data_IF_595435559322
#
_entry.id   IF_595435559322
#
_cell.length_a   1.000
_cell.length_b   1.000
_cell.length_c   1.000
_cell.angle_alpha   90.00
_cell.angle_beta   90.00
_cell.angle_gamma   90.00
#
_symmetry.space_group_name_H-M   'P 1'
#
loop_
_entity.id
_entity.type
_entity.pdbx_description
1 polymer ?
#
# COMPACT_ATOMS: atom_id res chain seq x y z
N UNK A 1 5.43 -4.21 -9.57
CA UNK A 1 5.33 -2.60 -9.84
C UNK A 1 5.39 -2.58 -11.68
N UNK A 2 4.09 -2.45 -12.29
CA UNK A 2 3.39 -2.86 -13.60
C UNK A 2 3.59 -1.59 -14.73
N UNK A 3 3.50 -0.58 -13.67
CA UNK A 3 2.51 0.73 -14.39
C UNK A 3 4.20 1.35 -15.14
N UNK A 4 5.34 1.48 -14.34
CA UNK A 4 6.75 1.75 -15.58
C UNK A 4 6.83 0.75 -17.16
N UNK A 5 6.77 -0.49 -16.33
CA UNK A 5 6.85 -1.47 -17.75
C UNK A 5 5.65 -1.20 -18.66
N UNK A 6 4.47 -1.13 -17.92
CA UNK A 6 3.38 -1.00 -19.52
C UNK A 6 3.65 0.29 -19.51
N UNK A 7 3.83 1.39 -19.19
CA UNK A 7 4.02 2.85 -19.78
C UNK A 7 4.96 2.80 -20.74
N UNK A 8 6.27 2.15 -20.30
CA UNK A 8 7.13 1.96 -21.49
C UNK A 8 6.95 1.26 -22.51
N UNK A 9 6.55 0.04 -22.52
CA UNK A 9 5.98 -0.60 -23.56
C UNK A 9 4.77 -0.14 -24.53
N UNK A 10 4.12 0.54 -23.97
CA UNK A 10 3.26 1.31 -24.46
C UNK A 10 4.14 2.53 -25.86
N UNK A 11 4.73 3.48 -24.69
CA UNK A 11 5.20 4.12 -25.69
C UNK A 11 6.51 3.79 -26.88
N UNK A 12 7.11 2.67 -26.45
CA UNK A 12 8.37 1.88 -27.76
C UNK A 12 6.83 1.10 -28.49
N UNK A 13 5.46 1.21 -28.63
CA UNK A 13 4.78 0.27 -29.09
C UNK A 13 4.83 -1.11 -29.32
N UNK A 14 5.08 -1.56 -28.07
CA UNK A 14 5.53 -2.96 -27.87
C UNK A 14 4.51 -3.71 -27.38
N UNK A 15 3.45 -3.06 -26.78
CA UNK A 15 2.38 -3.42 -26.15
C UNK A 15 1.37 -3.96 -27.18
N UNK A 16 0.90 -5.20 -27.42
CA UNK A 16 0.20 -5.88 -27.86
C UNK A 16 -1.30 -5.43 -27.88
N UNK A 17 -1.41 -4.67 -26.40
CA UNK A 17 -2.76 -4.30 -25.97
C UNK A 17 -3.27 -2.50 -25.86
N UNK A 18 -4.31 -2.33 -25.72
CA UNK A 18 -4.53 -1.04 -25.04
C UNK A 18 -4.83 -0.84 -23.26
N UNK A 19 -3.99 -0.28 -22.76
CA UNK A 19 -3.70 0.12 -21.07
C UNK A 19 -3.99 1.00 -20.70
N UNK A 20 -4.97 0.88 -19.77
CA UNK A 20 -5.29 2.04 -18.58
C UNK A 20 -5.80 1.36 -17.56
N UNK A 21 -6.22 2.28 -16.34
CA UNK A 21 -6.56 1.88 -15.06
C UNK A 21 -7.84 2.45 -14.73
N UNK A 22 -8.45 2.15 -14.21
CA UNK A 22 -9.61 1.98 -13.79
C UNK A 22 -9.72 1.80 -12.14
N UNK A 23 -11.09 2.32 -11.40
CA UNK A 23 -11.42 1.96 -10.05
C UNK A 23 -12.41 0.48 -10.28
N UNK A 24 -12.05 -0.12 -9.10
CA UNK A 24 -12.55 -1.45 -8.99
C UNK A 24 -14.31 -0.97 -9.43
N UNK A 25 -15.00 -2.14 -9.73
CA UNK A 25 -15.96 -2.35 -9.83
C UNK A 25 -16.94 -2.13 -8.28
N UNK A 26 -17.70 -1.50 -8.02
CA UNK A 26 -18.51 -1.71 -6.81
C UNK A 26 -18.98 -3.31 -6.67
N UNK A 27 -18.80 -3.39 -5.49
CA UNK A 27 -19.15 -4.57 -4.59
C UNK A 27 -19.69 -4.32 -3.46
N UNK A 28 -20.68 -5.32 -3.63
CA UNK A 28 -22.45 -4.80 -2.37
C UNK A 28 -22.50 -3.28 -2.39
N UNK A 29 -22.62 -2.96 -1.35
CA UNK A 29 -23.39 -1.81 -0.84
C UNK A 29 -22.28 -0.11 -0.68
N UNK A 30 -20.85 -1.04 -0.91
CA UNK A 30 -19.55 -0.07 -1.11
C UNK A 30 -18.89 0.02 -2.04
N UNK A 31 -17.96 1.26 -1.88
CA UNK A 31 -16.76 1.53 -2.81
C UNK A 31 -15.30 0.96 -2.25
N UNK A 32 -15.49 0.74 -1.15
CA UNK A 32 -14.29 0.66 -0.35
C UNK A 32 -12.95 -0.26 -0.78
N UNK A 33 -12.08 0.30 -1.22
CA UNK A 33 -10.63 -0.53 -1.61
C UNK A 33 -9.84 -0.61 -0.39
N UNK A 34 -8.71 -1.27 -0.34
CA UNK A 34 -8.10 -1.78 -0.03
C UNK A 34 -6.63 -0.87 -0.11
N UNK A 35 -6.01 -0.04 0.94
CA UNK A 35 -4.67 0.51 0.37
C UNK A 35 -3.82 0.81 1.62
N UNK A 36 -2.21 0.39 1.03
CA UNK A 36 -1.41 0.60 1.86
C UNK A 36 -0.08 1.52 1.56
N UNK A 37 0.57 1.85 2.40
CA UNK A 37 1.59 2.99 2.64
C UNK A 37 3.10 2.33 2.74
N UNK A 38 3.63 3.13 2.51
CA UNK A 38 5.64 3.23 2.78
C UNK A 38 5.38 4.18 3.48
N UNK A 39 6.93 4.20 4.36
CA UNK A 39 6.86 4.79 5.41
C UNK A 39 8.48 4.92 5.55
N UNK A 40 8.97 6.29 5.85
CA UNK A 40 10.36 6.19 6.46
C UNK A 40 10.41 6.47 8.01
N UNK A 41 11.14 5.23 8.61
CA UNK A 41 11.06 5.71 10.05
C UNK A 41 12.61 5.61 10.69
N UNK A 42 12.84 5.95 11.51
CA UNK A 42 13.93 6.76 12.86
C UNK A 42 13.69 5.45 13.35
N UNK A 43 14.72 4.00 13.63
CA UNK A 43 14.72 3.33 14.66
C UNK A 43 14.83 4.07 15.88
N UNK A 44 13.80 3.85 16.50
CA UNK A 44 14.40 4.59 18.49
C UNK A 44 15.14 3.80 18.95
N UNK A 45 16.60 3.60 18.92
CA UNK A 45 17.75 2.89 19.89
C UNK A 45 17.82 2.91 20.70
N UNK A 46 17.09 2.72 22.30
CA UNK A 46 17.56 3.38 23.48
C UNK A 46 18.97 2.85 23.94
N UNK A 47 19.40 1.87 23.35
CA UNK A 47 20.64 1.42 24.09
C UNK A 47 21.57 2.53 23.28
N UNK A 48 21.40 2.60 21.99
CA UNK A 48 22.65 3.47 21.18
C UNK A 48 22.12 4.10 20.82
N UNK A 49 21.33 5.50 21.01
CA UNK A 49 21.10 6.20 20.71
C UNK A 49 21.31 7.02 19.16
N UNK A 50 21.06 7.57 18.43
CA UNK A 50 22.21 8.00 17.15
C UNK A 50 21.71 9.60 17.50
N UNK A 51 22.82 10.34 17.16
CA UNK A 51 23.19 11.43 18.07
C UNK A 51 22.28 12.46 17.14
N UNK A 52 21.98 13.83 17.83
CA UNK A 52 21.11 14.59 17.08
C UNK A 52 20.74 15.04 16.10
N UNK A 53 22.79 15.43 15.60
CA UNK A 53 23.18 16.22 14.16
C UNK A 53 22.82 15.06 13.68
N UNK A 54 22.84 13.34 13.57
CA UNK A 54 22.86 12.09 12.39
C UNK A 54 21.28 12.55 12.35
N UNK A 55 19.97 12.82 13.47
CA UNK A 55 18.85 12.71 13.30
C UNK A 55 18.01 13.55 12.31
N UNK A 56 19.03 15.24 12.71
CA UNK A 56 18.90 16.08 12.12
C UNK A 56 18.92 16.09 10.33
N UNK A 57 20.17 15.38 10.12
CA UNK A 57 20.48 14.78 8.71
C UNK A 57 19.12 14.03 7.83
N UNK A 58 19.40 13.35 9.02
CA UNK A 58 18.28 12.12 8.32
C UNK A 58 16.55 12.75 8.17
N UNK A 59 16.40 13.59 9.05
CA UNK A 59 14.91 14.19 9.07
C UNK A 59 15.29 15.57 7.43
N UNK A 60 16.25 15.56 7.40
CA UNK A 60 16.84 16.64 5.91
C UNK A 60 16.52 16.21 4.74
N UNK A 61 16.79 14.39 5.09
CA UNK A 61 16.77 13.68 3.76
C UNK A 61 15.36 13.29 3.80
N UNK A 62 14.68 12.90 4.61
CA UNK A 62 13.14 12.41 4.39
C UNK A 62 12.26 13.73 3.53
N UNK A 63 12.92 14.96 4.30
CA UNK A 63 11.95 16.10 4.16
C UNK A 63 12.52 16.32 2.45
N UNK A 64 13.32 16.30 1.78
CA UNK A 64 13.45 16.33 0.82
C UNK A 64 13.03 15.54 -0.50
N UNK A 65 13.03 13.89 -0.06
CA UNK A 65 12.79 12.65 -0.65
C UNK A 65 11.32 13.06 -0.90
N UNK A 66 9.87 13.20 0.03
CA UNK A 66 9.09 13.37 0.26
C UNK A 66 8.43 13.88 -0.75
N UNK A 67 9.60 15.39 -1.00
CA UNK A 67 9.47 16.61 -1.84
C UNK A 67 9.55 16.08 -3.69
N UNK A 68 10.11 15.10 -3.92
CA UNK A 68 10.67 14.46 -4.94
C UNK A 68 9.41 13.96 -5.62
N UNK A 69 9.24 14.49 -6.99
CA UNK A 69 7.97 13.17 -8.13
C UNK A 69 8.52 12.25 -8.59
N UNK A 70 10.11 11.73 -8.53
CA UNK A 70 10.37 10.75 -9.34
C UNK A 70 9.58 8.89 -8.37
N UNK A 71 9.38 9.21 -6.80
CA UNK A 71 8.59 8.00 -6.56
C UNK A 71 6.67 7.89 -6.91
N UNK A 72 6.59 8.90 -7.36
CA UNK A 72 5.16 8.58 -8.06
C UNK A 72 5.32 7.95 -9.80
N UNK A 73 6.53 7.94 -9.98
CA UNK A 73 7.16 6.98 -11.54
C UNK A 73 6.78 5.46 -11.39
N UNK A 74 6.81 5.47 -10.34
CA UNK A 74 6.46 3.90 -9.83
C UNK A 74 5.34 3.68 -10.18
N UNK A 75 4.61 4.49 -10.19
CA UNK A 75 3.33 4.11 -9.91
C UNK A 75 2.60 4.35 -8.79
N UNK A 76 3.58 5.31 -7.40
CA UNK A 76 3.00 5.66 -6.20
C UNK A 76 2.28 6.87 -6.31
N UNK A 77 1.32 7.39 -5.46
CA UNK A 77 0.60 8.48 -5.01
C UNK A 77 1.27 8.93 -4.14
N UNK A 78 1.94 10.00 -4.28
CA UNK A 78 2.93 10.91 -3.02
C UNK A 78 1.64 11.27 -2.16
N UNK A 79 2.57 11.33 -0.75
CA UNK A 79 1.62 11.63 0.30
C UNK A 79 1.85 13.31 0.54
N UNK A 80 3.01 13.81 -0.04
CA UNK A 80 3.28 15.46 0.28
C UNK A 80 2.31 16.03 -0.94
N UNK A 81 1.51 16.66 -0.09
CA UNK A 81 0.07 17.31 -1.08
C UNK A 81 0.71 18.33 -1.96
N UNK A 82 1.53 19.04 -2.06
CA UNK A 82 2.10 19.91 -3.12
C UNK A 82 2.73 19.38 -4.19
N UNK A 83 3.35 17.85 -4.02
CA UNK A 83 3.83 17.16 -5.36
C UNK A 83 2.33 16.71 -5.76
N UNK A 84 1.37 16.04 -5.29
CA UNK A 84 0.18 15.30 -5.63
C UNK A 84 -0.82 16.86 -6.14
N UNK A 85 -0.73 17.90 -5.65
CA UNK A 85 -1.30 19.38 -6.64
C UNK A 85 -0.69 19.77 -7.66
N UNK A 86 0.91 19.26 -7.94
CA UNK A 86 1.50 19.94 -8.72
C UNK A 86 1.07 19.70 -10.52
N UNK A 87 0.75 20.44 -11.46
CA UNK A 87 0.53 20.19 -12.70
C UNK A 87 1.23 18.81 -13.16
N UNK A 88 2.39 18.75 -12.90
CA UNK A 88 3.34 17.52 -13.62
C UNK A 88 2.87 16.18 -12.73
N UNK A 89 1.93 16.16 -11.51
CA UNK A 89 1.84 14.53 -11.21
C UNK A 89 0.25 14.80 -11.72
N UNK A 90 -0.32 16.16 -12.59
CA UNK A 90 -1.64 16.12 -12.34
C UNK A 90 -1.62 14.97 -14.10
N UNK A 91 -0.41 15.34 -14.85
CA UNK A 91 -0.57 14.77 -15.62
C UNK A 91 0.50 13.95 -16.43
N UNK A 92 0.31 13.50 -15.23
CA UNK A 92 1.13 11.51 -14.83
C UNK A 92 -0.01 10.51 -15.20
N UNK A 93 -0.23 10.19 -16.32
CA UNK A 93 -0.80 9.20 -16.70
C UNK A 93 -0.08 7.65 -16.73
N UNK A 94 -0.73 6.76 -16.34
CA UNK A 94 -2.01 6.48 -15.19
C UNK A 94 -2.38 6.93 -14.22
N UNK A 95 -1.09 7.43 -13.10
CA UNK A 95 -1.10 7.80 -12.08
C UNK A 95 -2.13 8.99 -11.57
N UNK A 96 -2.93 9.82 -12.50
CA UNK A 96 -4.05 10.51 -12.22
C UNK A 96 -5.19 10.15 -12.36
N UNK A 97 -5.74 9.19 -13.28
CA UNK A 97 -6.88 8.07 -13.12
C UNK A 97 -6.89 7.56 -12.00
N UNK A 98 -6.34 6.76 -11.36
CA UNK A 98 -6.65 6.05 -10.19
C UNK A 98 -6.49 7.07 -8.66
N UNK A 99 -5.58 8.05 -8.85
CA UNK A 99 -5.48 9.05 -7.69
C UNK A 99 -6.68 9.76 -7.42
N UNK A 100 -7.68 10.01 -8.51
CA UNK A 100 -8.51 11.05 -8.34
C UNK A 100 -10.28 10.44 -8.27
N UNK A 101 -9.92 9.19 -8.33
CA UNK A 101 -10.98 7.80 -8.79
C UNK A 101 -10.97 7.12 -7.33
N UNK A 102 -10.14 6.28 -7.65
CA UNK A 102 -9.91 4.87 -6.05
C UNK A 102 -9.31 5.36 -4.74
N UNK A 103 -8.00 6.38 -5.27
CA UNK A 103 -7.39 6.85 -3.71
C UNK A 103 -8.62 7.56 -2.88
N UNK A 104 -10.29 7.89 -3.17
CA UNK A 104 -10.83 8.33 -2.28
C UNK A 104 -11.55 7.01 -1.39
N UNK A 105 -11.68 6.41 -2.10
CA UNK A 105 -12.52 5.09 -1.37
C UNK A 105 -11.80 4.02 -0.42
N UNK A 106 -10.32 4.36 -0.38
CA UNK A 106 -9.59 3.57 0.22
C UNK A 106 -9.67 3.62 1.61
N UNK A 107 -9.40 2.04 2.67
CA UNK A 107 -9.31 1.96 4.15
C UNK A 107 -7.79 1.49 4.23
N UNK A 108 -7.60 1.92 5.20
CA UNK A 108 -6.19 1.49 5.48
C UNK A 108 -6.66 -0.34 6.96
N UNK A 109 -5.12 -1.07 7.09
CA UNK A 109 -5.78 -2.09 8.63
C UNK A 109 -6.06 -0.73 9.46
N UNK A 110 -6.43 -1.41 10.72
CA UNK A 110 -6.76 -0.74 11.73
C UNK A 110 -5.49 -0.60 12.61
N UNK A 111 -4.80 0.57 13.01
CA UNK A 111 -3.52 0.76 13.64
C UNK A 111 -3.56 -0.06 15.08
N UNK A 112 -3.25 -1.36 14.50
CA UNK A 112 -2.94 -2.68 15.74
C UNK A 112 -1.52 -3.03 15.98
N UNK A 113 -0.99 -3.87 16.20
CA UNK A 113 0.21 -4.39 16.12
C UNK A 113 0.57 -5.86 15.19
N UNK A 114 -0.83 -6.27 15.29
CA UNK A 114 -0.85 -7.88 14.48
C UNK A 114 -0.94 -6.96 12.83
N UNK A 115 -1.46 -6.03 12.51
CA UNK A 115 -1.38 -5.44 10.92
C UNK A 115 0.10 -4.72 10.88
N UNK A 116 -0.11 -4.46 9.35
CA UNK A 116 1.12 -4.16 8.89
C UNK A 116 1.74 -5.37 7.64
N UNK A 117 2.42 -4.81 7.13
CA UNK A 117 3.92 -5.72 6.19
C UNK A 117 4.48 -6.53 7.13
N UNK A 118 4.43 -7.69 6.76
CA UNK A 118 4.89 -8.69 7.90
C UNK A 118 4.61 -8.67 9.33
N UNK A 119 3.10 -8.18 9.50
CA UNK A 119 2.53 -8.14 10.67
C UNK A 119 2.13 -10.14 10.75
N UNK A 120 1.76 -10.38 12.00
CA UNK A 120 1.26 -11.69 12.63
C UNK A 120 0.21 -12.06 11.54
N UNK A 121 -0.69 -11.18 11.47
CA UNK A 121 -2.22 -11.41 10.03
C UNK A 121 -1.62 -12.20 8.82
N UNK A 122 -0.41 -11.72 8.16
CA UNK A 122 0.23 -12.33 7.15
C UNK A 122 -0.29 -14.24 6.93
N UNK A 123 0.22 -14.73 8.03
CA UNK A 123 0.28 -16.15 7.80
C UNK A 123 -1.33 -16.84 8.00
N UNK A 124 -1.99 -16.37 8.87
CA UNK A 124 -3.69 -16.48 8.78
C UNK A 124 -4.43 -16.21 7.44
N UNK A 125 -4.02 -15.22 6.78
CA UNK A 125 -4.65 -14.67 5.51
C UNK A 125 -3.82 -15.85 4.64
N UNK A 126 -2.73 -15.64 4.64
CA UNK A 126 -2.04 -17.17 3.43
C UNK A 126 -2.80 -18.18 3.80
N UNK A 127 -3.29 -18.95 5.10
CA UNK A 127 -3.36 -19.92 5.07
C UNK A 127 -4.75 -20.52 4.97
N UNK A 128 -5.72 -19.25 5.25
CA UNK A 128 -7.08 -19.21 5.00
C UNK A 128 -7.86 -18.44 4.45
N UNK A 129 -7.16 -17.68 4.19
CA UNK A 129 -8.68 -16.40 3.04
C UNK A 129 -7.63 -16.80 1.65
N UNK A 130 -6.61 -17.11 1.42
CA UNK A 130 -5.97 -17.02 0.02
C UNK A 130 -6.67 -18.39 -0.13
N UNK A 131 -6.54 -19.96 0.30
CA UNK A 131 -6.97 -20.76 -0.03
C UNK A 131 -8.63 -20.82 -0.20
N UNK A 132 -9.37 -20.20 0.35
CA UNK A 132 -10.49 -20.36 0.56
C UNK A 132 -11.21 -18.93 -0.95
N UNK A 133 -10.39 -18.31 -1.13
CA UNK A 133 -10.33 -17.28 -2.48
C UNK A 133 -10.09 -18.95 -3.49
N UNK A 134 -9.48 -19.41 -3.50
CA UNK A 134 -8.52 -20.28 -4.55
C UNK A 134 -9.79 -21.26 -4.73
N UNK A 135 -11.10 -21.55 -4.14
CA UNK A 135 -11.17 -23.01 -3.65
C UNK A 135 -10.56 -23.69 -3.44
N UNK A 136 -9.93 -24.29 -2.64
CA UNK A 136 -8.82 -25.07 -2.21
C UNK A 136 -10.07 -25.44 -0.56
N UNK A 137 -10.41 -24.19 0.30
CA UNK A 137 -11.48 -25.29 1.32
C UNK A 137 -12.29 -23.84 1.03
N UNK A 138 -13.61 -24.21 1.99
CA UNK A 138 -14.88 -23.82 1.91
C UNK A 138 -14.16 -22.22 2.31
N UNK A 139 -15.77 -21.53 2.06
CA UNK A 139 -15.28 -19.88 2.64
C UNK A 139 -15.66 -19.73 4.13
N UNK A 140 -16.63 -20.57 4.77
CA UNK A 140 -16.72 -21.34 6.00
C UNK A 140 -15.64 -21.29 6.78
N UNK A 141 -14.93 -22.67 6.15
CA UNK A 141 -13.90 -22.80 7.01
C UNK A 141 -12.64 -21.89 7.25
N UNK A 142 -12.15 -21.39 5.81
CA UNK A 142 -11.76 -19.90 5.93
C UNK A 142 -11.36 -19.03 7.20
N UNK A 143 -12.73 -18.67 6.69
CA UNK A 143 -13.19 -17.54 8.06
C UNK A 143 -13.38 -18.34 9.34
N UNK A 144 -13.20 -19.27 9.52
CA UNK A 144 -13.44 -19.71 10.98
C UNK A 144 -11.82 -19.86 11.47
N UNK A 145 -10.60 -20.63 10.32
CA UNK A 145 -9.64 -20.41 10.62
C UNK A 145 -8.86 -19.24 11.03
N UNK A 146 -9.46 -18.44 9.89
CA UNK A 146 -8.68 -16.50 10.10
C UNK A 146 -9.12 -16.34 11.31
N UNK A 147 -10.21 -16.33 11.90
CA UNK A 147 -11.23 -15.42 13.26
C UNK A 147 -10.61 -16.52 14.02
N UNK A 148 -10.13 -17.36 14.17
CA UNK A 148 -9.75 -18.74 15.57
C UNK A 148 -8.15 -18.01 15.76
N UNK A 149 -7.35 -17.49 14.66
CA UNK A 149 -6.35 -17.42 14.72
C UNK A 149 -6.05 -16.00 14.98
N UNK A 150 -6.51 -14.70 14.94
CA UNK A 150 -6.96 -13.63 15.42
C UNK A 150 -7.48 -13.48 17.04
N UNK A 151 -7.95 -14.41 16.98
CA UNK A 151 -8.56 -14.49 18.57
C UNK A 151 -7.36 -15.19 19.52
N UNK A 152 -6.61 -16.05 18.84
CA UNK A 152 -5.23 -16.46 19.81
C UNK A 152 -4.26 -15.39 20.39
N UNK A 153 -4.15 -14.58 19.12
CA UNK A 153 -3.32 -13.43 18.89
C UNK A 153 -3.71 -12.52 20.05
N UNK A 154 -5.00 -12.19 20.34
CA UNK A 154 -5.86 -11.19 21.46
C UNK A 154 -5.77 -11.84 22.74
N UNK A 155 -5.34 -13.23 23.04
CA UNK A 155 -5.05 -13.93 24.41
C UNK A 155 -3.51 -14.16 24.83
N UNK A 156 -2.64 -13.77 24.01
CA UNK A 156 -1.51 -13.89 24.16
C UNK A 156 -0.81 -12.75 24.71
N UNK A 157 -1.87 -11.50 24.22
CA UNK A 157 -1.32 -10.02 24.78
C UNK A 157 -1.92 -9.69 25.89
N UNK A 158 -2.74 -10.09 26.64
CA UNK A 158 -3.06 -10.09 27.89
C UNK A 158 -2.12 -10.71 28.97
#
# INVERSE_FOLDING_TARGET
>A
WEVPTLVDLQKGAKLPFEYGITALPKFFDNQKTWADSHQLAIPNNEKNPESPEKIAAVLKFIAYFVKQIAWAGGGHIPAYLPVQDSEAYKQMVPNNEYSTQAAKDVEFEPALPIFGVGGPTFAPISNFLVPAVNGQISVDQGMKGFVGELEKFAKQQQ
#
